data_IF_235892514253
#
_entry.id   IF_235892514253
#
_cell.length_a   1.000
_cell.length_b   1.000
_cell.length_c   1.000
_cell.angle_alpha   90.00
_cell.angle_beta   90.00
_cell.angle_gamma   90.00
#
_symmetry.space_group_name_H-M   'P 1'
#
loop_
_entity.id
_entity.type
_entity.pdbx_description
1 polymer ?
#
# COMPACT_ATOMS: atom_id res chain seq x y z
N UNK A 1 8.88 18.81 -4.03
CA UNK A 1 8.36 16.94 -4.74
C UNK A 1 9.64 16.77 -4.54
N UNK A 2 10.34 15.40 -4.04
CA UNK A 2 11.76 14.64 -3.73
C UNK A 2 12.10 14.25 -4.98
N UNK A 3 13.12 14.64 -5.61
CA UNK A 3 13.60 14.89 -7.73
C UNK A 3 14.63 13.47 -7.16
N UNK A 4 15.04 12.92 -5.82
CA UNK A 4 16.07 12.25 -5.44
C UNK A 4 15.25 11.48 -3.88
N UNK A 5 15.38 10.21 -3.91
CA UNK A 5 16.22 9.04 -4.23
C UNK A 5 14.82 8.22 -5.04
N UNK A 6 13.49 8.15 -5.52
CA UNK A 6 12.61 7.51 -6.07
C UNK A 6 13.27 6.55 -6.59
N UNK A 7 14.18 6.70 -7.21
CA UNK A 7 14.44 5.29 -8.75
C UNK A 7 15.44 4.13 -7.48
N UNK A 8 16.15 4.56 -6.56
CA UNK A 8 16.72 3.26 -5.71
C UNK A 8 15.17 2.52 -4.96
N UNK A 9 14.43 3.63 -4.35
CA UNK A 9 13.62 3.54 -3.62
C UNK A 9 12.11 2.46 -4.36
N UNK A 10 12.31 2.81 -5.61
CA UNK A 10 11.38 1.79 -6.24
C UNK A 10 12.06 0.26 -6.78
N UNK A 11 13.04 0.31 -6.61
CA UNK A 11 13.50 -1.25 -6.44
C UNK A 11 12.79 -1.97 -5.13
N UNK A 12 12.57 -3.31 -5.47
CA UNK A 12 11.89 -4.39 -4.62
C UNK A 12 13.76 -4.87 -4.06
N UNK A 13 13.91 -4.68 -2.94
CA UNK A 13 14.49 -5.47 -2.07
C UNK A 13 14.65 -6.81 -1.89
N UNK A 14 15.51 -7.83 -2.34
CA UNK A 14 15.11 -9.29 -2.37
C UNK A 14 15.98 -10.06 -1.24
N UNK A 15 17.14 -9.54 -1.66
CA UNK A 15 18.12 -10.31 -0.39
C UNK A 15 18.54 -9.37 0.59
N UNK A 16 18.86 -9.19 1.84
CA UNK A 16 19.55 -8.07 2.18
C UNK A 16 20.79 -9.13 2.94
N UNK A 17 22.19 -8.42 2.33
CA UNK A 17 23.96 -8.85 2.67
C UNK A 17 23.90 -8.87 4.29
N UNK A 18 23.76 -9.27 5.24
CA UNK A 18 24.21 -9.48 6.13
C UNK A 18 25.79 -9.44 6.82
N UNK A 19 26.63 -9.61 5.36
CA UNK A 19 27.70 -9.90 5.77
C UNK A 19 28.99 -8.96 5.74
N UNK A 20 28.52 -7.49 5.09
CA UNK A 20 28.96 -6.31 4.89
C UNK A 20 29.03 -5.24 6.22
N UNK A 21 27.74 -5.11 6.48
CA UNK A 21 27.38 -4.48 7.38
C UNK A 21 26.93 -5.07 8.53
N UNK A 22 26.89 -4.28 9.75
CA UNK A 22 26.13 -4.64 11.33
C UNK A 22 24.78 -4.60 11.24
N UNK A 23 23.80 -4.85 10.51
CA UNK A 23 22.27 -4.73 10.30
C UNK A 23 21.57 -4.60 11.65
N UNK A 24 21.26 -4.14 12.00
CA UNK A 24 20.19 -4.19 12.87
C UNK A 24 18.61 -3.47 12.27
N UNK A 25 17.91 -4.07 12.94
CA UNK A 25 16.21 -4.40 12.48
C UNK A 25 15.79 -3.10 13.06
N UNK A 26 16.01 -2.01 13.49
CA UNK A 26 15.80 -0.49 13.57
C UNK A 26 16.41 0.19 12.47
N UNK A 27 17.55 -0.09 11.67
CA UNK A 27 18.00 0.53 10.34
C UNK A 27 16.95 -0.29 9.34
N UNK A 28 16.68 -0.99 9.27
CA UNK A 28 15.75 -1.67 8.20
C UNK A 28 14.14 -0.78 8.73
N UNK A 29 13.67 -0.83 9.56
CA UNK A 29 12.53 0.01 9.73
C UNK A 29 12.85 1.26 9.74
N UNK A 30 14.06 1.98 9.75
CA UNK A 30 14.01 3.33 9.65
C UNK A 30 14.57 3.29 7.46
N UNK A 31 14.65 2.48 6.94
CA UNK A 31 14.87 2.95 6.02
C UNK A 31 13.10 2.47 4.71
N UNK A 32 12.55 1.92 5.44
CA UNK A 32 11.19 1.63 4.79
C UNK A 32 10.41 2.80 5.30
N UNK A 33 10.33 3.22 7.20
CA UNK A 33 9.49 4.54 7.25
C UNK A 33 10.01 5.65 6.38
N UNK A 34 11.04 6.28 6.39
CA UNK A 34 11.81 7.00 5.60
C UNK A 34 11.45 7.13 4.11
N UNK A 35 11.48 5.64 3.61
CA UNK A 35 11.35 5.80 1.83
C UNK A 35 9.51 5.82 1.87
N UNK A 36 8.82 5.30 2.95
CA UNK A 36 7.09 5.35 2.79
C UNK A 36 6.97 6.96 2.93
N UNK A 37 7.71 8.17 3.14
CA UNK A 37 7.68 9.11 3.60
C UNK A 37 7.95 9.94 2.54
N UNK A 38 8.80 9.76 1.33
CA UNK A 38 9.24 10.40 0.04
C UNK A 38 8.16 9.80 -0.60
N UNK A 39 7.24 8.07 -0.94
CA UNK A 39 6.83 7.86 -1.71
C UNK A 39 5.31 8.62 -1.29
N UNK A 40 5.32 9.10 0.02
CA UNK A 40 3.79 9.82 0.30
C UNK A 40 4.28 11.28 -0.03
N UNK A 41 4.63 11.94 -0.36
CA UNK A 41 5.18 13.40 -0.16
C UNK A 41 5.33 13.31 -2.07
N UNK A 42 5.80 12.30 -2.82
CA UNK A 42 5.28 12.32 -4.00
C UNK A 42 4.44 11.70 -4.65
N UNK A 43 3.22 11.57 -3.85
CA UNK A 43 2.03 11.14 -4.21
C UNK A 43 1.51 9.61 -4.82
N UNK A 44 2.94 9.00 -4.60
CA UNK A 44 2.82 7.15 -4.77
C UNK A 44 2.42 6.61 -3.96
N UNK A 45 0.92 6.98 -3.43
CA UNK A 45 0.42 6.25 -2.58
C UNK A 45 0.52 4.50 -2.08
N UNK A 46 0.19 4.21 -3.94
CA UNK A 46 0.38 2.45 -3.47
C UNK A 46 1.82 2.11 -2.77
N UNK A 47 3.21 2.50 -3.25
CA UNK A 47 4.04 2.26 -3.19
C UNK A 47 4.32 3.01 -1.57
N UNK A 48 3.87 3.65 -0.95
CA UNK A 48 4.20 4.18 0.40
C UNK A 48 3.14 3.24 1.51
N UNK A 49 2.12 2.98 0.81
CA UNK A 49 1.20 1.79 1.67
C UNK A 49 2.25 0.45 1.66
N UNK A 50 2.71 -0.09 0.74
CA UNK A 50 3.38 -1.24 0.70
C UNK A 50 4.72 -1.50 1.73
N UNK A 51 5.24 -0.04 1.84
CA UNK A 51 5.90 0.02 2.24
C UNK A 51 5.84 0.40 4.47
N UNK A 52 4.88 0.75 4.28
CA UNK A 52 4.37 0.63 5.62
C UNK A 52 4.00 -0.33 5.91
N UNK A 53 3.29 -1.59 5.10
CA UNK A 53 2.79 -2.93 5.18
C UNK A 53 3.97 -3.35 5.75
N UNK A 54 5.15 -3.64 5.22
CA UNK A 54 6.04 -4.11 5.36
C UNK A 54 7.01 -3.72 6.96
N UNK A 55 6.50 -2.35 7.54
CA UNK A 55 7.08 -2.18 8.57
C UNK A 55 6.11 -2.40 10.07
N UNK A 56 4.93 -2.61 9.61
CA UNK A 56 3.72 -2.68 10.98
C UNK A 56 3.68 -4.31 10.99
N UNK A 57 4.52 -4.92 9.57
CA UNK A 57 4.22 -6.63 9.52
C UNK A 57 6.03 -7.48 9.79
N UNK A 58 6.53 -6.41 10.66
CA UNK A 58 8.12 -6.90 10.65
C UNK A 58 8.31 -7.36 11.84
N UNK A 59 8.65 -8.84 12.49
CA UNK A 59 8.62 -9.23 13.64
C UNK A 59 9.06 -8.45 14.65
N UNK A 60 8.37 -8.40 15.87
CA UNK A 60 8.96 -7.95 16.64
C UNK A 60 8.84 -8.92 17.75
N UNK A 61 10.08 -8.95 18.60
CA UNK A 61 10.45 -10.16 19.77
C UNK A 61 10.14 -9.57 21.15
N UNK A 62 10.06 -8.97 21.77
CA UNK A 62 9.17 -8.41 23.22
C UNK A 62 8.32 -6.97 23.26
N UNK A 63 8.71 -5.71 22.29
CA UNK A 63 8.06 -4.64 22.64
C UNK A 63 7.77 -4.20 21.15
N UNK A 64 6.79 -4.16 20.44
CA UNK A 64 7.13 -3.03 19.56
C UNK A 64 7.16 -1.83 19.32
N UNK A 65 7.96 -1.46 17.80
CA UNK A 65 9.28 0.20 17.97
C UNK A 65 7.79 0.85 17.69
N UNK A 66 8.44 2.39 18.75
CA UNK A 66 7.68 3.41 18.20
C UNK A 66 7.48 3.99 16.58
N UNK A 67 8.63 3.19 15.63
CA UNK A 67 8.39 3.46 14.35
C UNK A 67 7.11 3.11 13.97
N UNK A 68 6.96 1.62 14.47
CA UNK A 68 5.95 1.13 13.85
C UNK A 68 4.56 1.25 14.19
N UNK A 69 4.05 1.82 15.21
CA UNK A 69 3.23 3.30 16.05
C UNK A 69 3.14 4.05 14.91
N UNK A 70 3.89 4.81 14.92
CA UNK A 70 4.13 5.65 14.29
C UNK A 70 3.76 5.55 12.50
N UNK A 71 4.18 4.54 12.17
CA UNK A 71 4.19 3.84 10.44
C UNK A 71 2.26 3.51 10.81
N UNK A 72 1.68 2.77 11.39
CA UNK A 72 0.06 2.72 11.49
C UNK A 72 -0.28 3.32 11.53
N UNK A 73 -0.07 4.65 12.15
CA UNK A 73 -0.90 6.11 11.93
C UNK A 73 -1.00 7.04 10.74
N UNK A 74 0.48 6.77 9.80
CA UNK A 74 0.25 7.34 8.33
C UNK A 74 -0.27 6.29 7.38
N UNK A 75 -0.26 4.64 7.68
CA UNK A 75 -1.03 3.76 7.35
C UNK A 75 -2.85 3.95 7.16
N UNK A 76 -2.81 4.68 8.14
CA UNK A 76 -4.48 4.87 8.28
C UNK A 76 -4.85 5.83 7.41
N UNK A 77 -4.26 6.98 7.66
CA UNK A 77 -4.12 8.09 6.92
C UNK A 77 -4.14 8.30 5.28
N UNK A 78 -3.13 7.39 4.82
CA UNK A 78 -2.42 7.40 3.60
C UNK A 78 -3.50 6.00 2.72
N UNK A 79 -4.40 5.27 3.43
CA UNK A 79 -5.40 4.48 3.35
C UNK A 79 -6.64 5.41 2.87
N UNK A 80 -6.81 6.52 3.88
CA UNK A 80 -8.14 6.98 3.82
C UNK A 80 -8.07 8.29 2.50
N UNK A 81 -6.58 8.17 2.18
CA UNK A 81 -6.18 9.16 1.19
C UNK A 81 -6.51 8.64 -0.76
N UNK A 82 -5.99 7.56 -0.36
CA UNK A 82 -5.73 6.15 -1.59
C UNK A 82 -7.06 5.54 -2.00
N UNK A 83 -7.43 4.74 -1.15
CA UNK A 83 -8.56 3.60 -1.20
C UNK A 83 -9.84 4.52 -0.66
N UNK A 84 -10.00 5.41 0.13
CA UNK A 84 -11.36 5.87 0.64
C UNK A 84 -11.59 4.50 1.86
N UNK A 85 -10.37 4.09 2.10
CA UNK A 85 -11.12 3.55 3.32
C UNK A 85 -9.68 2.66 3.83
N UNK A 86 -9.82 1.94 5.22
CA UNK A 86 -8.48 1.45 5.72
C UNK A 86 -8.06 0.34 5.23
N UNK A 87 -7.00 0.24 4.29
CA UNK A 87 -6.86 -1.05 3.62
C UNK A 87 -6.40 -1.98 5.04
N UNK A 88 -6.67 -3.54 4.61
CA UNK A 88 -6.85 -4.48 5.72
C UNK A 88 -4.88 -5.12 5.64
N UNK A 89 -4.77 -5.08 6.54
CA UNK A 89 -3.43 -5.70 7.44
C UNK A 89 -2.58 -6.76 6.68
N UNK A 90 -1.87 -7.35 5.99
CA UNK A 90 -1.59 -8.96 5.44
C UNK A 90 -1.94 -9.58 6.67
N UNK A 91 -2.59 -10.60 6.43
CA UNK A 91 -2.66 -12.14 7.34
C UNK A 91 -1.98 -12.65 7.94
N UNK A 92 0.25 -12.05 7.69
CA UNK A 92 0.66 -12.88 8.39
C UNK A 92 1.45 -11.62 9.49
N UNK A 93 0.94 -10.45 9.66
CA UNK A 93 0.88 -9.45 10.93
C UNK A 93 0.51 -10.29 12.00
N UNK A 94 0.88 -9.87 12.84
CA UNK A 94 0.95 -10.33 14.02
C UNK A 94 -0.43 -9.98 14.87
N UNK A 95 -1.48 -10.74 15.17
CA UNK A 95 -2.52 -10.00 15.71
C UNK A 95 -2.17 -8.96 17.14
N UNK A 96 -1.38 -9.80 18.21
CA UNK A 96 -0.29 -8.53 18.88
C UNK A 96 -0.04 -7.45 18.26
N UNK A 97 0.57 -7.62 17.96
CA UNK A 97 1.10 -6.00 17.04
C UNK A 97 0.07 -4.86 16.53
N UNK A 98 -1.04 -5.70 15.55
CA UNK A 98 -2.30 -4.72 15.22
C UNK A 98 -2.94 -4.46 16.99
N UNK A 99 -3.40 -5.47 17.54
CA UNK A 99 -4.08 -4.60 18.79
C UNK A 99 -3.66 -3.82 19.48
N UNK A 100 -2.04 -3.60 19.59
CA UNK A 100 -1.38 -2.61 20.15
C UNK A 100 -1.47 -1.26 19.55
N UNK A 101 -1.09 -1.43 18.21
CA UNK A 101 -1.15 -0.17 16.82
C UNK A 101 -2.72 0.52 17.38
N UNK A 102 -3.59 -0.28 17.33
CA UNK A 102 -5.13 0.33 17.16
C UNK A 102 -4.90 0.89 18.91
N UNK A 103 -4.91 0.40 19.80
CA UNK A 103 -5.07 0.97 20.95
C UNK A 103 -4.37 1.97 20.95
N UNK A 104 -2.93 2.37 20.48
CA UNK A 104 -1.86 3.53 20.32
C UNK A 104 -2.29 4.85 19.18
N UNK A 105 -3.71 4.44 18.53
CA UNK A 105 -4.09 5.43 17.56
C UNK A 105 -5.00 5.52 17.38
N UNK A 106 -5.74 5.50 18.83
CA UNK A 106 -7.33 5.65 18.63
C UNK A 106 -7.79 7.12 17.90
N UNK A 107 -7.69 7.92 17.97
CA UNK A 107 -7.75 9.08 17.69
C UNK A 107 -8.15 9.19 15.70
N UNK A 108 -7.27 8.08 15.37
CA UNK A 108 -6.87 7.82 14.29
C UNK A 108 -8.10 6.88 13.76
N UNK A 109 -8.23 6.20 14.39
CA UNK A 109 -9.30 4.72 14.39
C UNK A 109 -10.79 5.59 14.39
N UNK A 110 -10.82 6.52 15.13
CA UNK A 110 -11.94 7.55 15.13
C UNK A 110 -12.15 8.47 14.12
N UNK A 111 -11.51 9.04 13.63
CA UNK A 111 -11.09 9.99 11.89
C UNK A 111 -11.67 8.68 10.53
N UNK A 112 -11.07 7.88 10.82
CA UNK A 112 -11.31 6.37 10.22
C UNK A 112 -12.74 5.86 10.33
N UNK A 113 -13.49 6.03 11.10
CA UNK A 113 -14.70 5.65 11.48
C UNK A 113 -15.54 6.71 10.92
N UNK A 114 -15.59 7.63 10.85
CA UNK A 114 -16.38 9.04 10.53
C UNK A 114 -16.16 8.81 8.96
N UNK A 115 -15.01 8.40 8.46
CA UNK A 115 -14.56 8.34 7.08
C UNK A 115 -15.70 6.99 6.53
N UNK A 116 -16.01 6.22 7.27
CA UNK A 116 -16.51 5.00 6.46
C UNK A 116 -18.32 5.35 6.30
N UNK A 117 -18.57 6.61 7.08
CA UNK A 117 -20.26 6.70 6.62
C UNK A 117 -20.34 8.01 5.72
N UNK A 118 -19.06 8.52 4.92
CA UNK A 118 -19.06 9.61 4.18
C UNK A 118 -19.38 10.67 4.97
N UNK A 119 -19.51 11.11 6.35
CA UNK A 119 -20.38 12.31 7.00
C UNK A 119 -19.30 13.31 7.21
N UNK A 120 -19.35 14.42 6.02
CA UNK A 120 -17.95 15.47 5.82
C UNK A 120 -18.46 16.13 7.50
N UNK A 121 -19.57 16.30 8.00
CA UNK A 121 -19.23 17.25 9.26
C UNK A 121 -18.55 16.83 10.54
N UNK A 122 -19.45 15.10 10.48
CA UNK A 122 -18.71 14.28 11.68
C UNK A 122 -16.99 14.02 11.95
N UNK A 123 -16.60 13.88 10.32
CA UNK A 123 -15.14 13.99 9.97
C UNK A 123 -14.72 15.17 10.31
N UNK A 124 -15.29 16.22 10.24
CA UNK A 124 -14.57 17.50 10.57
C UNK A 124 -14.35 17.64 12.07
N UNK A 125 -15.52 17.45 12.81
CA UNK A 125 -15.87 17.72 14.09
C UNK A 125 -14.78 16.42 14.77
N UNK A 126 -14.65 15.12 14.66
CA UNK A 126 -13.90 14.38 15.04
C UNK A 126 -12.08 14.75 14.72
N UNK A 127 -11.95 15.50 13.72
CA UNK A 127 -11.19 15.72 13.20
C UNK A 127 -10.21 17.48 14.02
N UNK A 128 -11.12 17.65 14.30
CA UNK A 128 -11.02 19.39 15.54
C UNK A 128 -11.08 18.81 16.43
N UNK A 129 -11.70 18.27 17.32
CA UNK A 129 -11.57 17.71 18.72
C UNK A 129 -9.94 16.92 19.00
N UNK A 130 -9.55 16.21 17.56
CA UNK A 130 -8.48 15.52 18.45
C UNK A 130 -6.75 16.49 17.26
N UNK A 131 -7.07 17.85 16.97
CA UNK A 131 -6.23 18.69 16.20
C UNK A 131 -4.79 18.66 17.27
N UNK A 132 -4.95 18.60 18.34
CA UNK A 132 -3.32 18.97 19.24
C UNK A 132 -2.84 17.89 18.20
N UNK A 133 -3.57 16.34 19.04
CA UNK A 133 -2.79 15.44 18.59
C UNK A 133 -1.95 14.91 16.80
N UNK A 134 -2.93 15.25 16.15
CA UNK A 134 -2.64 15.19 14.67
C UNK A 134 -1.42 16.62 14.35
N UNK A 135 -1.32 17.79 15.58
CA UNK A 135 -0.17 18.83 15.28
C UNK A 135 0.82 18.40 15.45
N UNK A 136 0.70 17.63 17.13
CA UNK A 136 2.09 17.28 17.60
C UNK A 136 2.46 15.65 17.29
N UNK A 137 2.03 14.79 15.91
CA UNK A 137 2.28 13.77 15.20
C UNK A 137 2.78 15.16 13.70
N UNK A 138 2.20 15.87 13.66
CA UNK A 138 2.75 16.54 12.46
C UNK A 138 1.85 15.81 11.20
N UNK A 139 0.84 15.52 11.40
CA UNK A 139 -0.18 14.91 10.49
C UNK A 139 -1.33 15.88 9.73
N UNK A 140 -1.38 17.32 10.23
CA UNK A 140 -2.32 17.85 9.69
C UNK A 140 -2.09 17.75 8.34
N UNK A 141 -1.35 18.29 7.34
CA UNK A 141 -1.34 17.82 5.95
C UNK A 141 -2.40 16.58 5.28
N UNK A 142 -1.85 15.64 6.29
CA UNK A 142 -2.31 14.90 5.63
C UNK A 142 -3.62 14.71 5.78
N UNK A 143 -4.07 14.57 7.14
CA UNK A 143 -5.69 14.98 7.48
C UNK A 143 -6.59 16.18 6.58
N UNK A 144 -5.69 17.39 6.55
CA UNK A 144 -6.13 17.94 5.47
C UNK A 144 -6.73 17.66 3.62
N UNK A 145 -6.13 16.07 3.53
CA UNK A 145 -5.20 15.99 2.21
C UNK A 145 -7.38 14.04 2.50
N UNK A 146 -7.04 13.62 3.45
CA UNK A 146 -8.12 13.27 4.15
C UNK A 146 -9.42 13.35 3.81
N UNK A 147 -9.91 14.87 4.32
CA UNK A 147 -10.50 15.82 3.75
C UNK A 147 -11.29 15.72 2.47
N UNK A 148 -10.15 16.09 1.67
CA UNK A 148 -10.65 16.35 0.25
C UNK A 148 -10.91 14.86 -0.30
N UNK A 149 -10.01 13.95 0.33
CA UNK A 149 -10.62 12.12 0.01
C UNK A 149 -12.01 12.63 -0.08
N UNK A 150 -12.87 12.45 1.04
CA UNK A 150 -14.05 12.39 1.40
C UNK A 150 -14.62 12.59 0.71
N UNK A 151 -14.27 14.31 0.23
CA UNK A 151 -15.42 15.00 -0.71
C UNK A 151 -15.65 14.00 -2.07
N UNK A 152 -14.41 14.25 -2.54
CA UNK A 152 -13.91 12.76 -3.90
C UNK A 152 -15.04 11.36 -4.24
N UNK A 153 -15.05 10.93 -2.54
CA UNK A 153 -15.80 9.67 -1.82
C UNK A 153 -17.36 10.07 -2.56
N UNK A 154 -17.82 11.17 -2.12
CA UNK A 154 -18.51 11.48 -1.88
C UNK A 154 -19.64 12.01 -3.22
N UNK A 155 -18.82 12.67 -4.14
CA UNK A 155 -18.86 12.58 -5.42
C UNK A 155 -18.97 11.40 -6.14
N UNK A 156 -18.18 10.47 -6.00
CA UNK A 156 -18.12 9.62 -6.69
C UNK A 156 -19.58 8.59 -6.39
N UNK A 157 -20.02 8.49 -4.84
CA UNK A 157 -21.03 7.67 -4.51
C UNK A 157 -22.76 8.77 -5.13
N UNK A 158 -22.24 9.79 -5.53
CA UNK A 158 -23.44 10.39 -6.20
C UNK A 158 -23.67 9.82 -7.73
N UNK A 159 -22.49 9.53 -8.30
CA UNK A 159 -22.68 9.18 -9.90
C UNK A 159 -23.08 8.09 -10.01
N UNK A 160 -23.20 7.57 -9.09
CA UNK A 160 -23.60 5.50 -8.91
C UNK A 160 -25.06 6.01 -8.97
N UNK A 161 -25.75 7.09 -8.58
CA UNK A 161 -27.21 7.02 -8.29
C UNK A 161 -27.72 8.36 -8.89
N UNK A 162 -26.91 9.25 -9.54
CA UNK A 162 -27.23 10.07 -10.66
C UNK A 162 -26.43 10.32 -11.91
N UNK A 163 -27.43 10.47 -13.40
CA UNK A 163 -27.17 10.50 -14.06
C UNK A 163 -26.46 11.95 -14.26
N UNK A 164 -27.44 12.47 -13.91
CA UNK A 164 -27.69 14.24 -13.52
C UNK A 164 -27.74 15.15 -12.15
N UNK A 165 -26.84 15.62 -11.89
CA UNK A 165 -27.09 16.67 -10.49
C UNK A 165 -26.97 18.39 -10.81
N UNK A 166 -27.84 18.74 -10.10
CA UNK A 166 -27.95 20.36 -9.86
C UNK A 166 -26.60 20.75 -9.32
N UNK A 167 -25.63 22.02 -10.10
CA UNK A 167 -24.21 22.11 -9.11
C UNK A 167 -24.45 22.38 -7.84
N UNK A 168 -25.50 23.20 -7.70
CA UNK A 168 -25.91 24.20 -6.14
C UNK A 168 -26.53 22.69 -5.35
N UNK A 169 -27.04 21.49 -5.91
CA UNK A 169 -27.41 20.94 -4.91
C UNK A 169 -26.23 19.80 -4.42
N UNK A 170 -25.33 19.56 -5.51
CA UNK A 170 -24.06 18.86 -5.59
C UNK A 170 -23.23 19.63 -4.38
N UNK A 171 -23.11 21.25 -4.51
CA UNK A 171 -22.39 21.79 -3.61
C UNK A 171 -22.92 21.83 -1.84
N UNK A 172 -24.37 21.84 -2.07
CA UNK A 172 -24.96 21.54 -0.57
C UNK A 172 -24.69 20.62 -0.12
N UNK A 173 -24.80 19.37 -0.55
CA UNK A 173 -24.41 18.14 -0.35
C UNK A 173 -22.72 17.52 -0.07
N UNK A 174 -22.26 18.09 -0.42
CA UNK A 174 -20.44 17.77 -0.46
C UNK A 174 -20.09 18.90 1.01
N UNK A 175 -20.86 20.10 1.40
CA UNK A 175 -20.38 21.18 2.01
C UNK A 175 -19.46 21.84 1.14
N UNK A 176 -19.33 22.21 0.31
CA UNK A 176 -18.61 23.12 -0.36
C UNK A 176 -18.87 24.02 -1.39
N UNK A 177 -19.05 25.56 -0.64
CA UNK A 177 -20.10 26.65 -1.19
C UNK A 177 -18.78 27.25 -2.17
N UNK A 178 -18.21 27.11 -2.94
CA UNK A 178 -17.64 27.06 -4.02
C UNK A 178 -16.61 26.73 -4.69
N UNK A 179 -16.40 25.13 -4.98
CA UNK A 179 -14.80 24.58 -5.57
C UNK A 179 -15.02 23.73 -6.25
N UNK A 180 -16.08 23.16 -7.00
CA UNK A 180 -16.26 22.15 -7.80
C UNK A 180 -15.88 22.41 -9.11
N UNK A 181 -15.17 22.23 -9.47
CA UNK A 181 -14.28 22.00 -10.69
C UNK A 181 -14.79 21.55 -11.85
N UNK A 182 -16.10 21.07 -11.82
CA UNK A 182 -16.77 19.89 -12.38
C UNK A 182 -17.10 20.91 -14.26
N UNK A 183 -16.50 19.54 -15.34
CA UNK A 183 -16.67 20.24 -16.81
C UNK A 183 -18.42 20.49 -16.82
N UNK A 184 -18.55 21.65 -16.63
CA UNK A 184 -19.96 22.25 -16.91
C UNK A 184 -20.48 22.41 -18.36
N UNK A 185 -21.27 20.77 -18.50
CA UNK A 185 -22.14 21.44 -19.77
C UNK A 185 -23.09 22.42 -19.37
N UNK A 186 -22.97 23.47 -20.20
CA UNK A 186 -24.38 24.67 -19.63
C UNK A 186 -25.32 24.00 -20.67
N UNK A 187 -26.51 23.75 -20.33
CA UNK A 187 -27.29 23.86 -20.84
C UNK A 187 -28.19 24.65 -21.02
N UNK A 188 -29.36 25.34 -22.13
CA UNK A 188 -29.83 26.58 -22.97
C UNK A 188 -30.69 27.09 -21.53
N UNK A 189 -31.05 26.85 -20.03
CA UNK A 189 -31.42 27.47 -19.20
C UNK A 189 -30.30 27.50 -18.17
N UNK A 190 -30.11 28.96 -17.36
CA UNK A 190 -29.32 29.06 -16.41
C UNK A 190 -28.44 27.92 -15.32
N UNK A 191 -29.69 26.96 -15.88
CA UNK A 191 -28.86 26.02 -14.67
C UNK A 191 -27.61 25.46 -14.25
N UNK A 192 -26.80 25.11 -14.40
CA UNK A 192 -25.27 24.16 -14.41
C UNK A 192 -25.97 22.89 -13.48
N UNK A 193 -25.88 22.20 -14.58
CA UNK A 193 -25.79 20.60 -14.18
C UNK A 193 -24.16 19.86 -14.67
N UNK A 194 -24.23 19.16 -13.97
CA UNK A 194 -23.22 18.04 -14.04
C UNK A 194 -23.73 16.83 -14.63
N UNK A 195 -22.83 16.44 -15.50
CA UNK A 195 -23.75 15.24 -16.47
C UNK A 195 -22.30 14.10 -15.80
N UNK A 196 -22.47 13.10 -15.49
CA UNK A 196 -21.49 12.36 -15.12
C UNK A 196 -21.35 10.91 -16.51
N UNK A 197 -20.32 11.11 -17.43
CA UNK A 197 -19.77 10.37 -17.91
C UNK A 197 -19.03 8.89 -17.58
N UNK A 198 -19.75 7.95 -17.28
CA UNK A 198 -18.60 6.44 -17.46
C UNK A 198 -17.45 6.55 -18.89
N UNK A 199 -16.74 6.57 -18.05
CA UNK A 199 -15.13 7.01 -19.39
C UNK A 199 -14.82 5.15 -19.16
N UNK A 200 -15.05 4.23 -19.84
CA UNK A 200 -14.37 3.07 -20.43
C UNK A 200 -12.53 3.23 -20.53
N UNK A 201 -11.62 3.10 -19.88
CA UNK A 201 -10.15 2.99 -19.90
C UNK A 201 -9.93 1.94 -21.01
N UNK A 202 -8.97 2.85 -22.29
CA UNK A 202 -8.19 1.88 -23.03
C UNK A 202 -7.15 0.50 -21.81
N UNK A 203 -7.69 -0.42 -22.44
CA UNK A 203 -7.14 -1.73 -21.64
C UNK A 203 -6.19 -2.26 -22.46
N UNK A 204 -5.24 -1.93 -23.50
CA UNK A 204 -4.69 -2.62 -24.30
C UNK A 204 -3.56 -2.53 -24.18
N UNK A 205 -3.10 -1.31 -23.75
CA UNK A 205 -1.89 -1.08 -23.73
C UNK A 205 -1.12 -1.41 -21.90
N UNK A 206 -2.30 -1.64 -20.74
CA UNK A 206 -1.56 -1.68 -19.93
C UNK A 206 -1.66 -3.43 -19.48
N UNK A 207 -1.92 -4.33 -20.94
CA UNK A 207 -1.98 -5.89 -20.75
C UNK A 207 -0.30 -5.86 -21.01
N UNK A 208 0.37 -5.23 -22.19
CA UNK A 208 1.53 -6.15 -22.68
C UNK A 208 2.87 -5.78 -21.26
N UNK A 209 2.78 -3.83 -20.72
CA UNK A 209 2.98 -3.96 -19.55
C UNK A 209 3.04 -4.76 -18.57
N UNK A 210 1.67 -5.66 -18.22
CA UNK A 210 1.49 -6.37 -17.40
C UNK A 210 2.36 -7.93 -17.32
N UNK A 211 2.24 -8.03 -18.82
CA UNK A 211 2.82 -9.54 -18.78
C UNK A 211 4.23 -9.48 -19.18
N UNK A 212 5.03 -8.07 -19.50
CA UNK A 212 6.09 -7.97 -18.94
C UNK A 212 6.52 -8.00 -17.77
N UNK A 213 5.97 -7.36 -16.59
CA UNK A 213 5.69 -7.38 -15.52
C UNK A 213 5.76 -8.63 -14.58
N UNK A 214 4.91 -9.79 -15.58
CA UNK A 214 4.87 -11.06 -15.10
C UNK A 214 5.84 -11.64 -15.08
N UNK A 215 6.50 -11.71 -16.39
CA UNK A 215 7.84 -12.34 -16.61
C UNK A 215 8.64 -11.92 -16.15
N UNK A 216 8.70 -10.75 -15.85
CA UNK A 216 10.10 -10.57 -14.56
C UNK A 216 9.90 -11.15 -13.61
N UNK A 217 8.56 -10.63 -12.65
CA UNK A 217 8.33 -11.94 -11.39
C UNK A 217 8.71 -13.23 -11.59
N UNK A 218 8.48 -13.83 -12.57
CA UNK A 218 8.67 -15.66 -12.52
C UNK A 218 9.78 -15.59 -12.88
N UNK A 219 11.00 -14.98 -13.40
CA UNK A 219 12.21 -14.89 -13.90
C UNK A 219 13.08 -14.65 -12.38
N UNK A 220 12.56 -14.16 -11.28
CA UNK A 220 13.03 -14.10 -10.05
C UNK A 220 12.81 -14.64 -9.41
N UNK A 221 11.56 -15.80 -9.34
CA UNK A 221 11.08 -16.58 -8.47
C UNK A 221 11.66 -18.28 -8.69
N UNK A 222 12.53 -18.14 -10.31
CA UNK A 222 13.12 -19.02 -11.06
C UNK A 222 14.46 -19.05 -10.20
N UNK A 223 15.06 -17.42 -10.50
CA UNK A 223 16.27 -17.53 -9.63
C UNK A 223 16.32 -18.02 -7.97
N UNK A 224 15.14 -17.47 -7.23
CA UNK A 224 15.14 -17.82 -5.64
C UNK A 224 14.75 -19.30 -5.68
N UNK A 225 14.04 -20.34 -6.41
CA UNK A 225 14.41 -21.50 -6.35
C UNK A 225 15.37 -22.16 -6.32
N UNK A 226 16.29 -21.95 -7.47
CA UNK A 226 17.50 -22.10 -7.50
C UNK A 226 18.24 -22.25 -6.53
N UNK A 227 18.34 -20.96 -5.49
CA UNK A 227 19.31 -20.46 -4.25
C UNK A 227 18.57 -21.37 -3.42
N UNK A 228 17.12 -21.72 -2.82
CA UNK A 228 17.02 -22.14 -1.90
C UNK A 228 16.87 -24.11 -2.28
N UNK A 229 16.77 -24.54 -3.64
CA UNK A 229 17.35 -25.48 -3.62
C UNK A 229 19.09 -26.30 -3.38
N UNK A 230 19.51 -24.90 -3.76
CA UNK A 230 21.24 -25.44 -3.35
C UNK A 230 21.36 -25.29 -1.85
N UNK A 231 20.67 -24.51 -1.07
CA UNK A 231 20.49 -24.61 0.52
C UNK A 231 20.77 -26.38 0.88
N UNK A 232 21.95 -26.54 1.64
CA UNK A 232 22.39 -27.47 2.43
C UNK A 232 21.29 -27.71 3.40
N UNK A 233 20.56 -26.89 4.54
CA UNK A 233 19.66 -27.05 5.34
C UNK A 233 18.40 -27.26 4.94
N UNK A 234 18.14 -26.99 3.38
CA UNK A 234 16.77 -27.06 2.85
C UNK A 234 17.15 -28.69 2.22
N UNK A 235 18.03 -29.22 1.41
CA UNK A 235 18.26 -30.34 1.23
C UNK A 235 18.06 -31.37 2.04
N UNK A 236 18.92 -31.40 3.04
CA UNK A 236 18.68 -31.83 4.06
C UNK A 236 17.63 -32.38 5.06
N UNK A 237 16.87 -31.02 4.95
CA UNK A 237 15.34 -31.27 5.62
C UNK A 237 14.92 -32.21 4.74
N UNK A 238 14.52 -31.50 3.52
CA UNK A 238 13.87 -32.47 2.00
C UNK A 238 14.15 -34.19 2.18
N UNK A 239 15.25 -34.30 2.44
CA UNK A 239 16.14 -35.92 2.15
C UNK A 239 15.09 -36.45 3.58
N UNK A 240 15.26 -35.82 4.82
CA UNK A 240 14.96 -36.39 5.95
C UNK A 240 13.23 -36.91 5.95
N UNK A 241 12.58 -35.14 4.98
CA UNK A 241 11.06 -35.77 5.16
C UNK A 241 10.40 -37.00 4.00
N UNK A 242 11.49 -36.54 2.91
CA UNK A 242 11.31 -38.04 2.05
C UNK A 242 11.34 -39.41 2.69
N UNK A 243 12.41 -39.87 3.50
CA UNK A 243 12.51 -40.88 3.85
C UNK A 243 12.33 -41.32 5.66
N UNK A 244 11.05 -40.04 6.21
CA UNK A 244 10.37 -40.39 7.15
C UNK A 244 8.98 -40.61 6.86
N UNK A 245 8.81 -40.00 6.07
CA UNK A 245 7.15 -39.66 5.68
C UNK A 245 6.38 -41.05 5.10
N UNK A 246 4.96 -41.21 6.03
CA UNK A 246 4.11 -42.70 5.58
C UNK A 246 3.93 -42.25 3.80
N UNK A 247 4.37 -42.78 2.73
CA UNK A 247 3.49 -43.31 1.68
C UNK A 247 4.20 -41.73 0.64
N UNK A 248 5.38 -41.10 0.23
CA UNK A 248 5.85 -40.36 -0.94
C UNK A 248 6.79 -40.52 -2.19
N UNK A 249 7.41 -42.17 -1.70
CA UNK A 249 8.67 -42.85 -2.45
C UNK A 249 8.58 -43.14 -3.94
N UNK A 250 7.13 -42.83 -4.51
CA UNK A 250 6.80 -43.86 -5.99
C UNK A 250 6.51 -42.67 -6.79
N UNK A 251 6.49 -41.41 -6.66
CA UNK A 251 5.98 -40.39 -7.70
C UNK A 251 7.02 -39.42 -8.16
N UNK A 252 8.01 -39.07 -8.00
CA UNK A 252 8.97 -38.14 -7.84
C UNK A 252 10.50 -38.73 -8.19
N UNK A 253 10.39 -39.47 -8.72
CA UNK A 253 11.81 -40.64 -9.01
C UNK A 253 11.86 -40.34 -10.21
N UNK A 254 12.74 -39.33 -11.61
CA UNK A 254 13.36 -39.82 -12.70
C UNK A 254 12.64 -37.96 -13.56
N UNK A 255 12.90 -36.84 -12.89
CA UNK A 255 13.41 -35.95 -13.97
C UNK A 255 14.72 -35.52 -13.36
N UNK A 256 15.47 -36.56 -14.50
CA UNK A 256 16.64 -35.99 -15.02
C UNK A 256 17.03 -34.46 -15.16
N UNK A 257 17.38 -33.74 -13.91
CA UNK A 257 17.87 -32.18 -14.72
C UNK A 257 18.68 -31.92 -15.32
N UNK A 258 18.56 -32.53 -16.75
CA UNK A 258 20.00 -32.08 -17.61
C UNK A 258 19.11 -30.91 -18.15
N UNK A 259 19.63 -29.56 -17.04
CA UNK A 259 19.71 -28.21 -18.60
C UNK A 259 21.09 -27.66 -18.69
N UNK A 260 21.13 -27.35 -20.22
CA UNK A 260 22.65 -26.95 -20.23
C UNK A 260 23.36 -26.17 -19.06
N UNK A 261 24.60 -26.16 -19.03
CA UNK A 261 25.52 -25.43 -18.21
C UNK A 261 25.69 -23.79 -19.50
N UNK A 262 24.84 -22.37 -19.28
CA UNK A 262 25.44 -21.27 -19.71
C UNK A 262 25.77 -20.64 -19.04
N UNK A 263 27.46 -20.91 -18.87
CA UNK A 263 28.59 -20.18 -17.95
C UNK A 263 28.10 -18.39 -18.21
N UNK A 264 26.94 -17.70 -18.70
CA UNK A 264 27.28 -16.41 -19.06
C UNK A 264 26.07 -16.01 -18.22
N UNK A 265 25.99 -15.91 -16.77
CA UNK A 265 25.38 -14.91 -16.04
C UNK A 265 26.52 -14.32 -14.79
N UNK A 266 26.99 -13.25 -15.69
CA UNK A 266 27.54 -12.02 -15.14
C UNK A 266 26.62 -11.34 -13.69
N UNK A 267 27.09 -11.01 -12.77
CA UNK A 267 26.76 -9.93 -12.13
C UNK A 267 26.33 -9.00 -12.39
N UNK A 268 25.28 -8.65 -12.27
CA UNK A 268 24.78 -7.21 -13.15
C UNK A 268 25.46 -5.91 -11.46
N UNK A 269 26.22 -5.39 -12.05
CA UNK A 269 26.85 -4.10 -11.46
C UNK A 269 26.50 -2.61 -12.24
N UNK A 270 25.33 -2.14 -11.36
CA UNK A 270 24.59 -0.77 -11.22
C UNK A 270 24.03 -0.80 -10.49
#
# INVERSE_FOLDING_TARGET
MYTYPPTLLDYNIEIIDTTRNDLDIQSVLEYFYYGSIIHAANKKWNRALDFLSIIISAPTQKMISAIQIAAYKKYILISLIHEGQVKSLPKYTASSVEKVCKGQSLPYQQLAEAFKDTNIQAFQNTASQSSNIFESDKHIGLVKQCFQSIQRKKIKELTKVYITVGLNDMAQKIGNQGHILACISVTEQNIKMVHFNDVEEEKQNKLEESILNVSNINNRILYMDKLEGLNREFQTKYMTLSSTGPGMSEQFAEEEMDLPIDDDVRPFAG
#
